data_IF_452642795094
#
_entry.id   IF_452642795094
#
_cell.length_a   1.000
_cell.length_b   1.000
_cell.length_c   1.000
_cell.angle_alpha   90.00
_cell.angle_beta   90.00
_cell.angle_gamma   90.00
#
_symmetry.space_group_name_H-M   'P 1'
#
loop_
_entity.id
_entity.type
_entity.pdbx_description
1 polymer ?
#
# COMPACT_ATOMS: atom_id res chain seq x y z
N UNK A 1 8.83 -20.74 11.45
CA UNK A 1 8.83 -20.19 10.57
C UNK A 1 7.17 -19.70 10.70
N UNK A 2 6.33 -18.47 10.17
CA UNK A 2 5.67 -17.65 10.06
C UNK A 2 4.56 -18.00 8.79
N UNK A 3 3.77 -18.74 9.03
CA UNK A 3 2.57 -18.75 7.87
C UNK A 3 1.47 -17.99 8.16
N UNK A 4 0.99 -16.98 7.20
CA UNK A 4 -0.62 -16.05 7.42
C UNK A 4 -1.17 -16.36 6.36
N UNK A 5 -2.36 -16.57 6.61
CA UNK A 5 -3.56 -16.45 5.48
C UNK A 5 -3.77 -15.10 5.00
N UNK A 6 -3.83 -14.62 4.49
CA UNK A 6 -4.49 -12.93 3.71
C UNK A 6 -5.89 -13.08 4.50
N UNK A 7 -6.60 -13.69 4.13
CA UNK A 7 -8.16 -13.78 4.63
C UNK A 7 -8.48 -14.04 5.67
N UNK A 8 -7.25 -14.48 6.52
CA UNK A 8 -8.03 -14.29 7.81
C UNK A 8 -7.16 -13.27 8.83
N UNK A 9 -6.05 -12.55 7.83
CA UNK A 9 -5.52 -11.20 8.70
C UNK A 9 -7.35 -10.50 8.80
N UNK A 10 -7.35 -9.55 9.69
CA UNK A 10 -8.29 -8.40 10.15
C UNK A 10 -8.26 -7.47 9.35
N UNK A 11 -8.95 -6.58 8.01
CA UNK A 11 -8.43 -5.77 7.43
C UNK A 11 -8.83 -4.33 8.51
N UNK A 12 -8.38 -3.81 8.37
CA UNK A 12 -8.90 -2.30 9.07
C UNK A 12 -9.28 -1.39 7.57
N UNK A 13 -10.51 -0.66 7.76
CA UNK A 13 -10.98 0.55 5.88
C UNK A 13 -10.43 1.54 6.20
N UNK A 14 -9.63 2.16 5.79
CA UNK A 14 -8.70 3.32 5.69
C UNK A 14 -10.06 4.35 5.59
N UNK A 15 -10.18 5.26 5.16
CA UNK A 15 -10.97 6.34 4.62
C UNK A 15 -11.02 6.42 3.31
N UNK A 16 -12.25 6.49 2.89
CA UNK A 16 -12.22 6.23 1.03
C UNK A 16 -11.95 5.08 0.31
N UNK A 17 -12.47 3.62 0.90
CA UNK A 17 -12.87 2.37 0.59
C UNK A 17 -11.75 1.88 0.66
N UNK A 18 -10.38 2.21 1.00
CA UNK A 18 -9.50 1.55 0.85
C UNK A 18 -9.37 0.38 2.29
N UNK A 19 -8.83 -0.86 1.84
CA UNK A 19 -8.95 -1.72 2.70
C UNK A 19 -7.87 -2.43 2.84
N UNK A 20 -6.95 -2.51 4.00
CA UNK A 20 -5.74 -2.72 4.32
C UNK A 20 -5.36 -3.54 5.74
N UNK A 21 -4.45 -4.83 5.16
CA UNK A 21 -4.25 -6.04 6.36
C UNK A 21 -2.94 -5.58 6.52
N UNK A 22 -2.25 -5.50 7.68
CA UNK A 22 -0.69 -5.72 7.77
C UNK A 22 -0.45 -6.74 7.90
N UNK A 23 -0.03 -7.46 7.30
CA UNK A 23 0.81 -8.56 6.56
C UNK A 23 1.82 -8.93 8.09
N UNK A 24 3.09 -8.39 7.92
CA UNK A 24 4.42 -8.08 8.62
C UNK A 24 4.37 -7.06 8.97
N UNK A 25 5.28 -6.91 10.45
CA UNK A 25 6.11 -5.89 10.83
C UNK A 25 7.26 -6.21 11.89
N UNK A 26 8.00 -5.55 12.17
CA UNK A 26 9.32 -5.75 13.12
C UNK A 26 8.49 -6.32 14.34
N UNK A 27 7.06 -5.88 15.18
CA UNK A 27 7.00 -5.86 16.05
C UNK A 27 6.36 -7.79 16.07
N UNK A 28 6.19 -8.16 15.12
CA UNK A 28 5.70 -9.90 14.76
C UNK A 28 6.86 -10.74 14.27
N UNK A 29 7.93 -10.13 14.37
CA UNK A 29 9.10 -11.30 13.76
C UNK A 29 10.00 -10.70 14.65
N UNK A 30 10.32 -10.43 15.91
CA UNK A 30 11.29 -10.07 17.23
C UNK A 30 12.19 -9.40 16.69
N UNK A 31 11.82 -8.30 15.74
CA UNK A 31 12.71 -7.01 15.44
C UNK A 31 13.67 -7.49 14.25
N UNK A 32 13.58 -8.77 13.79
CA UNK A 32 14.65 -9.36 12.53
C UNK A 32 14.63 -8.85 11.37
N UNK A 33 13.17 -7.93 11.26
CA UNK A 33 12.83 -7.44 9.75
C UNK A 33 13.00 -5.61 10.24
N UNK A 34 13.46 -4.56 9.42
CA UNK A 34 13.03 -3.54 9.30
C UNK A 34 11.95 -2.99 8.87
N UNK A 35 10.93 -3.71 7.71
CA UNK A 35 10.66 -2.76 6.50
C UNK A 35 8.90 -3.27 7.42
N UNK A 36 7.78 -3.01 6.98
CA UNK A 36 6.42 -3.65 7.04
C UNK A 36 6.05 -3.95 5.40
N UNK A 37 5.07 -4.95 5.65
CA UNK A 37 3.98 -5.28 4.48
C UNK A 37 2.62 -5.50 4.68
N UNK A 38 2.22 -4.81 3.82
CA UNK A 38 0.47 -4.78 3.77
C UNK A 38 -0.29 -5.26 2.57
N UNK A 39 -1.31 -5.83 2.46
CA UNK A 39 -2.28 -6.24 1.54
C UNK A 39 -3.33 -5.33 1.65
N UNK A 40 -3.63 -4.19 0.52
CA UNK A 40 -4.19 -3.41 0.32
C UNK A 40 -5.29 -3.43 -1.15
N UNK A 41 -6.67 -3.86 -0.77
CA UNK A 41 -7.66 -3.58 -1.59
C UNK A 41 -8.52 -2.39 -2.05
N UNK A 42 -8.69 -1.50 -2.96
CA UNK A 42 -9.31 -0.69 -3.45
C UNK A 42 -10.34 -0.66 -4.79
N UNK A 43 -11.54 -0.64 -4.24
CA UNK A 43 -12.70 -0.75 -4.71
C UNK A 43 -12.91 -0.16 -6.09
N UNK A 44 -13.66 -0.22 -7.33
CA UNK A 44 -13.65 0.61 -8.37
C UNK A 44 -14.14 1.46 -8.14
N UNK A 45 -13.51 3.05 -8.70
CA UNK A 45 -14.04 4.23 -8.59
C UNK A 45 -13.51 4.86 -7.21
N UNK A 46 -12.81 3.88 -6.40
CA UNK A 46 -12.18 4.88 -5.17
C UNK A 46 -10.68 4.76 -5.32
N UNK A 47 -10.18 5.45 -4.48
CA UNK A 47 -8.78 5.71 -4.26
C UNK A 47 -8.09 5.70 -2.85
N UNK A 48 -7.14 5.15 -2.86
CA UNK A 48 -6.43 5.30 -1.38
C UNK A 48 -5.96 7.02 -1.05
N UNK A 49 -6.16 7.70 0.03
CA UNK A 49 -6.09 8.97 0.35
C UNK A 49 -4.41 9.04 -0.04
N UNK A 50 -4.26 10.31 -0.46
CA UNK A 50 -3.17 11.29 -0.84
C UNK A 50 -2.51 11.55 0.71
N UNK A 51 -1.17 10.92 0.85
CA UNK A 51 -0.21 11.50 1.61
C UNK A 51 1.17 11.11 1.09
N UNK A 52 2.06 11.58 2.24
CA UNK A 52 3.46 11.56 2.27
C UNK A 52 3.97 10.98 3.60
N UNK A 53 4.58 10.09 2.79
CA UNK A 53 5.59 9.29 3.77
C UNK A 53 7.21 9.57 3.75
N UNK A 54 7.27 10.15 5.04
CA UNK A 54 9.12 10.30 5.56
C UNK A 54 9.94 9.15 5.11
N UNK A 55 8.73 8.01 4.84
CA UNK A 55 9.88 6.77 4.41
C UNK A 55 9.77 6.04 2.86
N UNK A 56 10.22 5.25 2.39
CA UNK A 56 9.91 4.95 1.08
C UNK A 56 8.97 3.84 0.99
N UNK A 57 8.28 3.73 0.16
CA UNK A 57 7.62 2.67 0.09
C UNK A 57 7.59 1.99 -1.45
N UNK A 58 7.02 0.63 -1.99
CA UNK A 58 7.15 -0.46 -2.60
C UNK A 58 6.06 -0.43 -3.16
N UNK A 59 5.07 -1.01 -4.42
CA UNK A 59 3.96 -1.72 -4.16
C UNK A 59 4.17 -2.43 -5.66
N UNK A 60 3.35 -3.42 -5.32
CA UNK A 60 3.25 -4.38 -6.05
C UNK A 60 2.08 -5.06 -6.91
N UNK A 61 1.23 -4.62 -7.85
CA UNK A 61 0.16 -5.18 -8.18
C UNK A 61 0.04 -6.41 -8.53
N UNK A 62 -0.84 -7.13 -7.88
CA UNK A 62 -1.19 -8.56 -7.60
C UNK A 62 -2.36 -8.36 -8.74
N UNK A 63 -3.49 -7.53 -8.68
CA UNK A 63 -5.04 -7.93 -9.80
C UNK A 63 -5.30 -6.54 -9.74
N UNK A 64 -6.01 -6.39 -10.98
CA UNK A 64 -6.64 -4.93 -11.24
C UNK A 64 -5.64 -4.58 -11.91
N UNK A 65 -6.38 -3.08 -12.22
CA UNK A 65 -5.60 -1.82 -12.72
C UNK A 65 -6.09 -0.83 -12.39
N UNK A 66 -5.49 0.68 -12.55
CA UNK A 66 -5.38 1.68 -12.06
C UNK A 66 -4.77 2.89 -12.35
N UNK A 67 -4.44 4.22 -11.58
CA UNK A 67 -3.46 4.78 -12.01
C UNK A 67 -2.47 5.15 -10.62
N UNK A 68 -0.92 5.09 -10.80
CA UNK A 68 -0.91 5.71 -9.55
C UNK A 68 -0.06 6.92 -9.49
N UNK A 69 -0.27 7.72 -8.77
CA UNK A 69 0.28 9.38 -8.51
C UNK A 69 1.60 9.62 -7.08
N UNK A 70 2.30 10.08 -8.18
CA UNK A 70 3.83 10.22 -7.08
C UNK A 70 4.09 11.30 -7.23
N UNK A 71 4.56 12.55 -6.98
CA UNK A 71 4.40 13.54 -7.09
C UNK A 71 3.16 14.02 -7.97
N UNK A 72 4.15 14.36 -8.62
CA UNK A 72 3.56 15.57 -9.71
C UNK A 72 3.51 14.58 -11.37
N UNK A 73 4.01 13.25 -11.24
CA UNK A 73 3.69 12.17 -12.14
C UNK A 73 2.29 10.95 -12.04
N UNK A 74 1.62 11.08 -12.63
CA UNK A 74 1.06 9.68 -12.98
C UNK A 74 1.11 8.69 -14.17
N UNK A 75 0.80 7.70 -13.94
CA UNK A 75 1.02 6.56 -14.42
C UNK A 75 -0.20 5.39 -14.50
N UNK A 76 -0.57 5.13 -15.78
CA UNK A 76 -1.46 3.30 -15.87
C UNK A 76 -0.78 2.33 -15.13
N UNK A 77 -1.24 1.70 -14.14
CA UNK A 77 -0.56 -0.05 -13.67
C UNK A 77 -1.50 -0.48 -13.64
N UNK A 78 -1.39 -2.17 -14.22
CA UNK A 78 -1.87 -3.35 -14.20
C UNK A 78 -0.92 -4.17 -13.20
N UNK A 79 -1.92 -5.55 -13.17
CA UNK A 79 -1.11 -6.80 -12.76
C UNK A 79 0.15 -6.79 -13.05
N UNK A 80 1.08 -7.23 -11.98
CA UNK A 80 2.42 -7.19 -12.29
C UNK A 80 3.35 -5.82 -12.38
N UNK A 81 2.48 -4.95 -12.66
CA UNK A 81 3.48 -3.70 -12.36
C UNK A 81 4.04 -3.63 -10.92
N UNK A 82 5.04 -3.31 -10.59
CA UNK A 82 5.97 -2.67 -9.29
C UNK A 82 6.53 -1.37 -9.38
N UNK A 83 5.80 -0.60 -8.35
CA UNK A 83 6.29 0.85 -8.23
C UNK A 83 7.14 1.31 -7.32
N UNK A 84 8.22 1.98 -7.37
CA UNK A 84 8.99 2.47 -6.43
C UNK A 84 8.38 4.28 -5.93
N UNK A 85 7.73 4.26 -4.48
CA UNK A 85 7.67 5.46 -4.31
C UNK A 85 8.70 6.01 -3.10
N UNK A 86 9.80 7.06 -3.79
CA UNK A 86 10.91 7.64 -2.81
C UNK A 86 10.36 8.62 -1.21
N UNK A 87 10.94 8.42 -0.30
CA UNK A 87 10.76 9.29 0.56
C UNK A 87 10.36 10.03 0.43
N UNK A 88 8.83 11.28 0.83
CA UNK A 88 8.61 12.27 0.85
C UNK A 88 7.95 12.93 -0.24
N UNK A 89 7.67 11.79 -1.19
CA UNK A 89 6.86 12.24 -2.46
C UNK A 89 5.30 11.90 -1.92
N UNK A 90 4.21 13.26 -2.12
CA UNK A 90 2.66 12.85 -2.44
C UNK A 90 2.11 11.46 -3.06
N UNK A 91 1.24 10.47 -2.67
CA UNK A 91 1.14 9.45 -3.41
C UNK A 91 -0.27 9.04 -3.04
N UNK A 92 -0.55 8.65 -4.01
CA UNK A 92 -1.95 7.69 -4.08
C UNK A 92 -2.22 6.60 -5.41
N UNK A 93 -3.07 6.04 -5.13
CA UNK A 93 -3.26 4.77 -5.97
C UNK A 93 -5.12 4.71 -6.19
N UNK A 94 -5.22 5.34 -7.39
CA UNK A 94 -6.56 5.20 -7.69
C UNK A 94 -7.05 3.81 -8.80
N UNK A 95 -8.49 3.41 -8.55
CA UNK A 95 -8.73 2.52 -9.11
C UNK A 95 -9.71 2.77 -10.20
N UNK A 96 -9.34 3.09 -11.28
CA UNK A 96 -9.98 3.52 -12.48
C UNK A 96 -10.97 2.30 -13.13
N UNK A 97 -10.44 1.25 -12.62
CA UNK A 97 -10.87 -0.42 -13.25
C UNK A 97 -12.09 -0.27 -13.06
N UNK A 98 -12.36 -2.11 -13.40
CA UNK A 98 -13.63 -2.40 -13.10
C UNK A 98 -14.16 -3.52 -12.19
N UNK A 99 -12.61 -4.14 -11.68
CA UNK A 99 -12.44 -4.82 -10.62
C UNK A 99 -12.06 -4.27 -9.46
N UNK A 100 -11.60 -4.99 -8.29
CA UNK A 100 -10.97 -4.64 -7.09
C UNK A 100 -9.29 -4.97 -7.45
N UNK A 101 -9.01 -3.46 -7.34
CA UNK A 101 -7.01 -2.83 -7.54
C UNK A 101 -6.62 -3.82 -6.12
N UNK A 102 -5.46 -4.68 -6.28
CA UNK A 102 -5.16 -5.44 -4.90
C UNK A 102 -3.50 -4.86 -5.19
N UNK A 103 -2.93 -4.95 -4.30
CA UNK A 103 -1.53 -4.42 -4.03
C UNK A 103 -0.56 -4.83 -2.80
N UNK A 104 0.65 -5.70 -2.99
CA UNK A 104 1.47 -5.89 -1.60
C UNK A 104 2.10 -4.54 -1.60
N UNK A 105 1.89 -3.61 -0.22
CA UNK A 105 2.80 -2.61 0.07
C UNK A 105 3.97 -2.58 1.38
N UNK A 106 5.50 -2.21 0.32
CA UNK A 106 6.34 -2.43 1.66
C UNK A 106 6.74 -0.98 1.86
N UNK A 107 7.03 -0.95 2.82
CA UNK A 107 7.44 0.43 3.84
C UNK A 107 7.99 0.16 3.86
N UNK A 108 9.77 0.82 3.72
CA UNK A 108 11.01 0.54 5.07
C UNK A 108 11.45 2.09 5.17
N UNK A 109 11.84 2.31 6.37
CA UNK A 109 11.67 1.47 7.31
C UNK A 109 10.33 1.25 7.57
N UNK A 110 9.50 -0.10 8.86
CA UNK A 110 8.08 -0.21 9.03
C UNK A 110 7.16 0.93 9.16
N UNK A 111 6.67 1.05 8.57
CA UNK A 111 4.95 1.85 8.73
C UNK A 111 5.04 2.14 9.77
N UNK A 112 4.79 3.68 10.40
CA UNK A 112 4.69 4.32 11.63
C UNK A 112 4.11 5.55 11.42
N UNK A 113 3.12 5.56 12.15
CA UNK A 113 1.62 6.80 11.96
C UNK A 113 2.64 8.31 12.26
N UNK A 114 3.51 8.34 12.85
CA UNK A 114 4.39 9.59 12.92
C UNK A 114 5.33 9.80 12.09
N UNK A 115 5.20 8.70 10.65
CA UNK A 115 6.34 8.95 9.67
C UNK A 115 5.05 9.52 8.30
N UNK A 116 3.72 9.33 8.58
CA UNK A 116 2.65 9.71 7.76
C UNK A 116 2.95 11.30 7.78
N UNK A 117 3.09 12.33 6.68
CA UNK A 117 2.18 13.25 6.53
C UNK A 117 0.94 13.81 5.95
N UNK A 118 -0.14 14.07 6.88
CA UNK A 118 -1.78 14.34 6.31
C UNK A 118 -1.25 15.46 5.00
N UNK A 119 -2.39 15.25 4.47
CA UNK A 119 -2.62 16.25 3.42
C UNK A 119 -3.90 17.04 3.38
#
# INVERSE_FOLDING_TARGET
MIVKKIEKIEAFTGKEGTHIRQIFSPSETDNTIRYSIAHCTIYPGKSSKPHTMRTSEMYYIIQGNGVMHVGEEHKQVKQNDVIFVPPMSKQFLENNGEIQLVALCIVDPAWKQEDEIAE
#
